data_IF_303740062508
#
_entry.id   IF_303740062508
#
_cell.length_a   1.000
_cell.length_b   1.000
_cell.length_c   1.000
_cell.angle_alpha   90.00
_cell.angle_beta   90.00
_cell.angle_gamma   90.00
#
_symmetry.space_group_name_H-M   'P 1'
#
loop_
_entity.id
_entity.type
_entity.pdbx_description
1 polymer ?
#
# COMPACT_ATOMS: atom_id res chain seq x y z
N UNK A 1 -10.65 -42.74 12.76
CA UNK A 1 -11.73 -42.42 11.59
C UNK A 1 -10.62 -42.29 10.48
N UNK A 2 -11.09 -43.33 9.09
CA UNK A 2 -9.89 -43.21 8.29
C UNK A 2 -9.87 -41.96 7.45
N UNK A 3 -9.53 -41.38 6.81
CA UNK A 3 -9.14 -40.47 5.92
C UNK A 3 -9.41 -41.75 4.64
N UNK A 4 -10.32 -41.12 3.39
CA UNK A 4 -10.44 -41.97 1.66
C UNK A 4 -9.85 -41.05 0.84
N UNK A 5 -8.79 -41.78 0.27
CA UNK A 5 -8.23 -40.62 -0.82
C UNK A 5 -8.74 -40.64 -2.41
N UNK A 6 -9.11 -39.26 -2.71
CA UNK A 6 -9.74 -39.47 -3.58
C UNK A 6 -8.70 -39.44 -5.14
N UNK A 7 -9.42 -40.31 -6.15
CA UNK A 7 -8.84 -40.42 -7.36
C UNK A 7 -7.84 -39.41 -8.19
N UNK A 8 -7.13 -40.30 -8.89
CA UNK A 8 -6.05 -39.61 -9.43
C UNK A 8 -6.31 -40.47 -10.81
N UNK A 9 -6.77 -39.61 -12.35
CA UNK A 9 -6.74 -40.27 -13.16
C UNK A 9 -6.87 -39.05 -14.46
N UNK A 10 -6.11 -39.41 -15.63
CA UNK A 10 -4.94 -39.25 -16.22
C UNK A 10 -4.64 -38.91 -17.64
N UNK A 11 -3.67 -38.32 -17.62
CA UNK A 11 -3.32 -37.89 -19.39
C UNK A 11 -4.27 -38.35 -20.55
N UNK A 12 -4.07 -37.47 -21.61
CA UNK A 12 -4.23 -37.44 -22.63
C UNK A 12 -3.92 -36.75 -23.53
N UNK A 13 -2.40 -35.86 -24.26
CA UNK A 13 -1.55 -35.22 -25.28
C UNK A 13 -2.35 -35.48 -26.36
N UNK A 14 -2.04 -34.37 -27.44
CA UNK A 14 -1.89 -34.01 -28.49
C UNK A 14 -1.99 -32.79 -28.63
N UNK A 15 -0.53 -32.09 -28.96
CA UNK A 15 -0.18 -32.09 -30.33
C UNK A 15 -0.37 -31.52 -31.09
N UNK A 16 -0.15 -29.95 -31.50
CA UNK A 16 0.10 -29.44 -32.94
C UNK A 16 0.57 -28.20 -32.91
N UNK A 17 2.07 -27.97 -33.53
CA UNK A 17 2.72 -27.68 -33.63
C UNK A 17 2.41 -26.63 -34.55
N UNK A 18 3.65 -24.90 -34.39
CA UNK A 18 3.93 -24.37 -35.66
C UNK A 18 3.59 -22.74 -35.49
N UNK A 19 3.61 -21.58 -35.04
CA UNK A 19 4.42 -20.86 -36.11
C UNK A 19 5.34 -20.04 -34.98
N UNK A 20 6.85 -19.37 -35.01
CA UNK A 20 7.35 -18.54 -34.61
C UNK A 20 7.21 -17.19 -35.29
N UNK A 21 7.16 -16.40 -34.64
CA UNK A 21 7.08 -14.97 -35.02
C UNK A 21 7.37 -13.49 -33.86
N UNK A 22 8.73 -13.46 -33.75
CA UNK A 22 9.28 -12.50 -32.85
C UNK A 22 8.85 -11.11 -33.76
N UNK A 23 8.17 -10.56 -33.25
CA UNK A 23 8.20 -9.21 -33.06
C UNK A 23 8.33 -7.73 -32.12
N UNK A 24 9.67 -7.74 -32.53
CA UNK A 24 10.54 -7.07 -31.70
C UNK A 24 9.84 -5.18 -32.54
N UNK A 25 9.63 -4.19 -31.42
CA UNK A 25 8.92 -2.84 -31.76
C UNK A 25 10.04 -2.29 -31.39
N UNK A 26 10.78 -1.85 -31.87
CA UNK A 26 12.04 -0.30 -31.34
C UNK A 26 11.49 0.72 -30.42
N UNK A 27 12.17 0.49 -29.00
CA UNK A 27 11.74 1.45 -28.41
C UNK A 27 12.14 3.02 -29.22
N UNK A 28 11.66 3.96 -28.95
CA UNK A 28 12.09 5.31 -29.51
C UNK A 28 12.53 6.22 -28.41
N UNK A 29 13.67 6.36 -28.49
CA UNK A 29 14.30 7.58 -27.40
C UNK A 29 13.59 8.62 -27.36
N UNK A 30 13.68 9.03 -25.85
CA UNK A 30 12.25 9.91 -25.30
C UNK A 30 13.62 10.78 -25.22
N UNK A 31 14.32 11.67 -25.64
CA UNK A 31 15.18 12.81 -24.84
C UNK A 31 14.80 13.59 -23.98
N UNK A 32 15.38 13.45 -22.49
CA UNK A 32 15.30 14.04 -21.48
C UNK A 32 16.04 14.94 -21.31
N UNK A 33 16.12 16.66 -22.04
CA UNK A 33 17.22 17.62 -21.80
C UNK A 33 16.78 18.59 -20.53
N UNK A 34 18.28 18.29 -20.04
CA UNK A 34 18.21 18.69 -18.54
C UNK A 34 19.38 19.99 -18.85
N UNK A 35 18.27 21.10 -18.84
CA UNK A 35 19.04 22.23 -18.50
C UNK A 35 19.45 22.54 -17.26
N UNK A 36 21.00 22.81 -17.12
CA UNK A 36 21.56 22.98 -15.99
C UNK A 36 22.03 24.42 -16.32
N UNK A 37 21.98 25.24 -15.33
CA UNK A 37 22.56 26.58 -15.56
C UNK A 37 23.90 26.51 -14.78
N UNK A 38 24.91 27.25 -15.09
CA UNK A 38 26.41 27.58 -14.97
C UNK A 38 26.13 28.61 -14.06
N UNK A 39 27.20 28.57 -12.90
CA UNK A 39 27.95 30.07 -13.05
C UNK A 39 29.71 29.60 -12.85
N UNK A 40 30.28 30.83 -13.67
CA UNK A 40 31.75 30.61 -13.55
C UNK A 40 32.89 30.87 -12.39
N UNK A 41 33.08 30.17 -12.04
CA UNK A 41 34.94 30.20 -11.96
C UNK A 41 35.15 31.37 -10.81
N UNK A 42 36.02 31.00 -9.73
CA UNK A 42 37.00 31.55 -9.44
C UNK A 42 38.05 30.82 -8.34
N UNK A 43 39.25 30.53 -8.88
CA UNK A 43 40.22 30.24 -8.80
C UNK A 43 40.85 30.00 -7.34
N UNK A 44 41.06 29.03 -6.07
CA UNK A 44 42.91 29.12 -6.04
C UNK A 44 43.11 27.92 -5.09
N UNK A 45 44.40 27.66 -5.89
CA UNK A 45 45.40 26.54 -5.44
C UNK A 45 46.12 26.64 -4.18
N UNK A 46 46.23 25.32 -3.66
CA UNK A 46 47.62 24.81 -2.94
C UNK A 46 47.87 23.03 -3.05
N UNK A 47 48.48 22.68 -2.76
CA UNK A 47 49.03 21.99 -3.05
C UNK A 47 48.68 20.07 -2.05
N UNK A 48 49.09 18.39 -2.62
CA UNK A 48 49.21 17.62 -1.82
C UNK A 48 50.13 17.06 -0.73
N UNK A 49 49.71 16.76 0.47
CA UNK A 49 50.69 15.80 1.42
C UNK A 49 50.09 14.46 1.43
N UNK A 50 51.36 13.70 0.93
CA UNK A 50 51.39 12.40 1.68
C UNK A 50 51.01 11.82 3.03
N UNK A 51 50.35 10.75 3.38
CA UNK A 51 50.68 9.66 4.47
C UNK A 51 49.82 9.07 4.71
N UNK A 52 50.13 7.94 4.46
CA UNK A 52 50.33 6.03 5.04
C UNK A 52 49.28 5.39 6.09
N UNK A 53 48.99 4.34 5.87
CA UNK A 53 49.38 3.38 6.33
C UNK A 53 47.94 2.75 7.74
N UNK A 54 47.24 1.92 7.62
CA UNK A 54 46.86 0.92 8.83
C UNK A 54 45.78 0.54 8.92
N UNK A 55 45.27 -0.48 8.89
CA UNK A 55 44.40 -1.50 9.65
C UNK A 55 43.42 -2.57 8.84
N UNK A 56 44.35 -3.99 8.59
CA UNK A 56 43.22 -4.79 7.76
C UNK A 56 42.33 -6.08 9.48
N UNK A 57 41.49 -6.00 8.24
CA UNK A 57 40.40 -7.06 8.68
C UNK A 57 39.54 -8.15 7.79
N UNK A 58 40.63 -9.15 7.63
CA UNK A 58 40.03 -9.79 6.32
C UNK A 58 39.47 -11.09 7.93
N UNK A 59 37.49 -11.32 7.30
CA UNK A 59 37.80 -12.29 7.90
C UNK A 59 36.88 -12.96 5.70
N UNK A 60 38.09 -14.09 5.57
CA UNK A 60 37.25 -14.55 4.23
C UNK A 60 36.92 -15.61 4.87
N UNK A 61 35.60 -16.37 4.48
CA UNK A 61 35.62 -17.93 4.45
C UNK A 61 36.10 -18.07 3.23
N UNK A 62 37.00 -19.40 2.74
CA UNK A 62 36.99 -19.93 1.58
C UNK A 62 36.54 -21.25 1.92
N UNK A 63 35.63 -21.37 0.68
CA UNK A 63 35.23 -23.06 0.17
C UNK A 63 36.00 -22.65 -1.09
N UNK A 64 36.98 -23.95 -1.61
CA UNK A 64 37.37 -24.21 -2.91
C UNK A 64 36.30 -25.44 -3.26
N UNK A 65 36.34 -25.78 -4.41
CA UNK A 65 36.71 -27.28 -5.20
C UNK A 65 36.73 -26.40 -6.64
N UNK A 66 37.32 -27.49 -7.58
CA UNK A 66 37.69 -26.91 -8.87
C UNK A 66 36.37 -26.97 -10.03
N UNK A 67 36.73 -26.45 -11.10
CA UNK A 67 36.59 -26.83 -12.14
C UNK A 67 37.15 -26.11 -13.00
N UNK A 68 37.70 -26.08 -14.34
CA UNK A 68 38.92 -26.19 -15.11
C UNK A 68 37.98 -26.24 -16.27
N UNK A 69 37.59 -24.93 -16.98
CA UNK A 69 37.25 -24.77 -18.64
C UNK A 69 37.03 -23.01 -18.91
N UNK A 70 37.50 -23.44 -20.10
CA UNK A 70 37.95 -21.90 -20.81
C UNK A 70 37.08 -21.20 -20.72
N UNK A 71 37.65 -20.12 -19.95
CA UNK A 71 37.15 -18.79 -19.12
C UNK A 71 37.28 -17.71 -20.50
N UNK A 72 36.59 -16.99 -21.28
CA UNK A 72 36.43 -15.69 -21.60
C UNK A 72 36.54 -14.94 -20.72
N UNK A 73 37.50 -14.14 -21.25
CA UNK A 73 38.09 -13.16 -20.19
C UNK A 73 37.21 -11.73 -20.21
N UNK A 74 35.49 -12.11 -20.05
CA UNK A 74 35.00 -10.73 -19.62
C UNK A 74 35.45 -9.85 -18.87
N UNK A 75 36.06 -8.92 -18.71
CA UNK A 75 36.92 -7.66 -18.38
C UNK A 75 35.32 -7.09 -17.30
N UNK A 76 34.99 -7.36 -16.66
CA UNK A 76 33.63 -6.94 -15.91
C UNK A 76 34.51 -6.01 -14.89
N UNK A 77 34.58 -4.74 -15.61
CA UNK A 77 34.59 -3.38 -14.84
C UNK A 77 33.60 -3.38 -14.07
N UNK A 78 33.94 -4.16 -12.37
CA UNK A 78 32.96 -3.53 -11.35
C UNK A 78 33.30 -2.13 -11.04
N UNK A 79 32.54 -1.20 -11.84
CA UNK A 79 31.93 0.15 -11.53
C UNK A 79 31.01 -0.02 -9.94
N UNK A 80 32.29 0.64 -9.33
CA UNK A 80 31.93 0.14 -7.65
C UNK A 80 30.23 1.86 -7.93
N UNK A 81 29.39 0.58 -7.98
CA UNK A 81 27.96 2.27 -8.06
C UNK A 81 28.70 2.95 -6.50
N UNK A 82 28.71 3.88 -6.85
CA UNK A 82 29.16 4.97 -5.66
C UNK A 82 27.17 5.55 -5.41
N UNK A 83 26.33 4.61 -5.49
CA UNK A 83 25.07 5.05 -4.22
C UNK A 83 25.52 5.77 -3.20
N UNK A 84 25.46 7.15 -3.49
CA UNK A 84 25.50 7.90 -2.11
C UNK A 84 24.40 7.35 -1.42
N UNK A 85 25.16 7.42 -0.25
CA UNK A 85 23.71 7.41 1.05
C UNK A 85 23.02 8.82 1.01
N UNK A 86 22.18 8.52 0.30
CA UNK A 86 20.98 9.64 0.60
C UNK A 86 20.29 9.15 1.55
N UNK A 87 20.30 9.32 3.20
CA UNK A 87 20.14 9.03 3.80
C UNK A 87 18.61 10.12 3.51
N UNK A 88 17.69 9.38 3.01
CA UNK A 88 15.87 9.98 2.96
C UNK A 88 15.50 9.66 3.92
N UNK A 89 14.92 10.74 4.46
CA UNK A 89 14.88 10.93 6.35
C UNK A 89 13.64 10.07 5.69
N UNK A 90 13.29 9.03 6.55
CA UNK A 90 12.07 8.64 6.30
C UNK A 90 10.64 9.26 7.18
N UNK A 91 10.50 10.41 5.98
CA UNK A 91 9.08 10.55 6.13
C UNK A 91 7.99 9.92 6.46
N UNK A 92 7.12 9.35 7.60
CA UNK A 92 6.34 8.48 7.53
C UNK A 92 4.71 9.11 6.85
N UNK A 93 4.74 10.34 6.61
CA UNK A 93 4.05 11.19 6.44
C UNK A 93 3.76 11.25 4.73
N UNK A 94 4.42 10.90 3.66
CA UNK A 94 4.75 11.18 2.33
C UNK A 94 3.28 9.97 2.05
N UNK A 95 2.17 10.77 1.61
CA UNK A 95 0.92 10.75 1.09
C UNK A 95 1.09 10.49 -0.60
N UNK A 96 0.28 9.78 -1.15
CA UNK A 96 0.19 9.74 -2.73
C UNK A 96 -0.46 11.02 -3.12
N UNK A 97 -0.59 11.98 -3.52
CA UNK A 97 -1.66 13.09 -3.54
C UNK A 97 -2.05 12.45 -5.55
N UNK A 98 -3.14 12.56 -5.69
CA UNK A 98 -4.21 12.78 -7.01
C UNK A 98 -4.23 13.66 -7.47
N UNK A 99 -4.30 14.17 -8.48
CA UNK A 99 -4.70 15.28 -9.39
C UNK A 99 -6.13 15.43 -9.54
N UNK A 100 -6.78 16.43 -9.53
CA UNK A 100 -8.27 16.52 -9.53
C UNK A 100 -8.99 15.96 -10.77
N UNK A 101 -7.95 15.60 -11.85
CA UNK A 101 -8.37 15.54 -13.19
C UNK A 101 -7.93 13.67 -13.40
N UNK A 102 -7.16 13.21 -11.97
CA UNK A 102 -6.73 12.08 -12.54
C UNK A 102 -7.85 11.28 -12.34
N UNK A 103 -7.91 10.28 -13.95
CA UNK A 103 -8.67 9.48 -14.35
C UNK A 103 -8.24 8.59 -15.33
N UNK A 104 -8.22 7.03 -15.23
CA UNK A 104 -7.63 6.36 -16.06
C UNK A 104 -9.48 5.88 -17.06
N UNK A 105 -9.39 6.23 -18.01
CA UNK A 105 -10.12 4.59 -18.99
C UNK A 105 -10.33 3.56 -18.30
N UNK A 106 -11.58 3.63 -18.18
CA UNK A 106 -11.99 2.29 -17.81
C UNK A 106 -11.76 1.01 -18.60
N UNK A 107 -12.36 1.57 -19.79
CA UNK A 107 -12.00 0.79 -21.12
C UNK A 107 -10.65 -0.18 -21.25
N UNK A 108 -9.59 0.09 -20.61
CA UNK A 108 -8.03 -0.10 -20.55
C UNK A 108 -8.01 -1.35 -19.17
N UNK A 109 -9.28 -1.98 -19.00
CA UNK A 109 -8.95 -2.49 -17.57
C UNK A 109 -10.23 -3.45 -17.62
N UNK A 110 -9.95 -4.49 -16.86
CA UNK A 110 -11.02 -5.74 -16.97
C UNK A 110 -11.82 -4.82 -15.99
N UNK A 111 -13.17 -4.68 -16.29
CA UNK A 111 -14.34 -4.19 -14.95
C UNK A 111 -15.17 -5.35 -15.21
N UNK A 112 -15.70 -5.76 -14.11
CA UNK A 112 -16.88 -7.12 -14.21
C UNK A 112 -18.18 -5.93 -15.08
N UNK A 113 -18.72 -6.89 -15.94
CA UNK A 113 -19.82 -6.60 -17.10
C UNK A 113 -21.00 -5.76 -16.54
N UNK A 114 -21.36 -6.14 -15.72
CA UNK A 114 -22.85 -5.47 -14.86
C UNK A 114 -22.46 -4.43 -14.00
N UNK A 115 -21.65 -3.93 -14.32
CA UNK A 115 -20.95 -2.24 -13.36
C UNK A 115 -20.51 -1.73 -15.02
N UNK A 116 -20.62 -1.85 -15.94
CA UNK A 116 -19.62 -0.94 -17.18
C UNK A 116 -20.42 0.14 -17.16
N UNK A 117 -21.70 -0.04 -17.22
CA UNK A 117 -22.55 1.28 -17.26
C UNK A 117 -22.69 2.64 -16.37
N UNK A 118 -21.98 1.77 -14.86
CA UNK A 118 -22.28 2.35 -13.86
C UNK A 118 -20.75 2.67 -13.28
N UNK A 119 -19.96 2.61 -13.98
CA UNK A 119 -18.37 3.50 -13.71
C UNK A 119 -17.84 4.31 -14.74
N UNK A 120 -17.75 5.49 -14.14
CA UNK A 120 -16.95 6.56 -14.97
C UNK A 120 -15.69 5.87 -15.56
N UNK A 121 -14.65 6.16 -14.55
CA UNK A 121 -13.69 5.75 -14.71
C UNK A 121 -12.88 5.53 -13.42
N UNK A 122 -11.62 4.62 -13.82
CA UNK A 122 -10.64 3.87 -12.79
C UNK A 122 -9.94 4.64 -12.45
N UNK A 123 -9.71 5.50 -10.66
CA UNK A 123 -8.97 6.18 -10.42
C UNK A 123 -8.09 5.54 -9.77
N UNK A 124 -8.00 4.96 -9.13
CA UNK A 124 -6.92 3.86 -8.64
C UNK A 124 -6.96 2.51 -9.11
N UNK A 125 -6.14 1.86 -9.42
CA UNK A 125 -5.84 0.45 -10.34
C UNK A 125 -5.72 -0.15 -9.21
N UNK A 126 -5.97 -1.71 -9.17
CA UNK A 126 -5.69 -2.77 -7.78
C UNK A 126 -4.29 -2.59 -7.69
N UNK A 127 -3.00 -3.11 -8.51
CA UNK A 127 -2.03 -2.58 -8.56
C UNK A 127 -1.47 -1.86 -7.90
N UNK A 128 -1.73 -0.51 -8.20
CA UNK A 128 -0.85 0.59 -7.17
C UNK A 128 -1.09 0.53 -6.16
N UNK A 129 -2.81 0.04 -5.63
CA UNK A 129 -2.72 -0.08 -4.44
C UNK A 129 -2.42 -0.89 -3.76
N UNK A 130 -2.05 -2.28 -4.07
CA UNK A 130 -0.77 -3.43 -3.67
C UNK A 130 0.35 -2.42 -3.25
N UNK A 131 1.22 -1.87 -4.10
CA UNK A 131 2.40 -0.94 -4.18
C UNK A 131 2.37 -0.04 -3.19
N UNK A 132 1.10 0.35 -2.97
CA UNK A 132 1.34 1.68 -2.19
C UNK A 132 1.21 1.19 -0.56
N UNK A 133 -0.04 0.01 -0.38
CA UNK A 133 -0.04 -0.72 0.51
C UNK A 133 0.98 -1.20 1.45
N UNK A 134 2.34 -2.05 0.42
CA UNK A 134 3.07 -2.58 1.06
C UNK A 134 4.44 -1.01 1.49
N UNK A 135 4.12 -0.21 0.55
CA UNK A 135 5.14 1.12 1.21
C UNK A 135 4.54 1.84 2.98
N UNK A 136 3.10 0.96 2.90
CA UNK A 136 2.32 1.95 4.43
C UNK A 136 2.91 0.09 5.63
N UNK A 137 3.07 -0.66 4.71
CA UNK A 137 3.28 -1.31 5.88
C UNK A 137 4.82 -1.54 6.56
N UNK A 138 5.79 -0.93 5.86
CA UNK A 138 7.36 -0.66 5.54
C UNK A 138 7.18 0.77 6.57
N UNK A 139 6.11 1.87 6.52
CA UNK A 139 6.14 2.98 7.68
C UNK A 139 5.69 2.15 8.88
N UNK A 140 4.79 1.70 9.21
CA UNK A 140 3.63 0.61 10.16
C UNK A 140 5.06 0.36 10.68
N UNK A 141 5.57 -0.68 10.02
CA UNK A 141 6.88 -1.80 10.93
C UNK A 141 8.00 -0.71 11.34
N UNK A 142 8.51 0.29 10.71
CA UNK A 142 9.43 0.96 11.66
C UNK A 142 8.40 1.77 12.63
N UNK A 143 7.38 2.26 12.88
CA UNK A 143 6.79 3.08 13.66
C UNK A 143 6.21 2.50 14.94
N UNK A 144 6.72 1.03 14.49
CA UNK A 144 6.12 0.20 15.75
C UNK A 144 7.44 -0.79 16.21
N UNK A 145 8.55 -0.77 16.02
CA UNK A 145 9.89 -1.30 16.09
C UNK A 145 9.79 -1.62 17.29
N UNK A 146 10.10 -2.58 18.25
CA UNK A 146 10.20 -2.99 19.35
C UNK A 146 8.44 -2.98 19.65
N UNK A 147 7.63 -2.73 19.35
CA UNK A 147 6.27 -3.01 19.96
C UNK A 147 5.58 -3.90 19.60
N UNK A 148 4.62 -4.19 20.19
CA UNK A 148 3.42 -5.48 19.46
C UNK A 148 2.01 -3.90 19.31
N UNK A 149 1.78 -3.89 18.32
CA UNK A 149 0.66 -3.45 17.96
C UNK A 149 -0.48 -4.67 17.62
N UNK A 150 -1.89 -3.74 17.93
CA UNK A 150 -3.13 -4.33 17.63
C UNK A 150 -3.95 -3.86 16.50
N UNK A 151 -3.90 -4.25 15.09
CA UNK A 151 -4.72 -3.52 14.48
C UNK A 151 -6.40 -4.01 14.49
N UNK A 152 -7.11 -2.86 14.45
CA UNK A 152 -8.31 -2.78 14.42
C UNK A 152 -8.57 -2.52 12.94
N UNK A 153 -9.73 -2.89 12.51
CA UNK A 153 -10.16 -3.29 11.04
C UNK A 153 -11.38 -2.68 11.26
N UNK A 154 -12.07 -1.49 10.35
CA UNK A 154 -13.16 -0.86 10.70
C UNK A 154 -14.37 -1.29 9.30
N UNK A 155 -14.97 -2.51 10.23
CA UNK A 155 -16.31 -2.83 8.71
C UNK A 155 -16.94 -2.38 8.36
N UNK A 156 -17.23 -2.22 7.36
CA UNK A 156 -16.78 -3.44 6.05
C UNK A 156 -15.83 -3.34 5.27
N UNK A 157 -15.85 -1.72 4.77
CA UNK A 157 -14.84 -1.03 3.88
C UNK A 157 -13.62 -1.20 3.64
N UNK A 158 -13.22 -0.93 5.13
CA UNK A 158 -11.70 -1.26 5.73
C UNK A 158 -11.15 -2.88 5.77
N UNK A 159 -12.01 -3.44 4.86
CA UNK A 159 -11.77 -4.87 4.63
C UNK A 159 -10.81 -5.57 3.87
N UNK A 160 -10.70 -4.71 2.77
CA UNK A 160 -9.87 -5.09 1.41
C UNK A 160 -8.49 -4.60 2.30
N UNK A 161 -8.53 -3.14 2.30
CA UNK A 161 -6.89 -2.74 3.08
C UNK A 161 -6.35 -3.48 4.04
N UNK A 162 -7.14 -3.59 4.79
CA UNK A 162 -6.63 -4.27 6.51
C UNK A 162 -5.50 -5.99 5.75
N UNK A 163 -6.44 -6.62 4.80
CA UNK A 163 -6.50 -7.73 4.49
C UNK A 163 -4.96 -7.63 3.83
N UNK A 164 -4.75 -6.67 2.64
CA UNK A 164 -3.62 -6.34 1.99
C UNK A 164 -2.36 -6.31 2.76
N UNK A 165 -2.61 -5.22 4.21
CA UNK A 165 -1.67 -4.67 5.02
C UNK A 165 -1.30 -5.48 5.73
N UNK A 166 -1.99 -6.85 6.55
CA UNK A 166 -1.88 -7.40 6.86
C UNK A 166 -0.40 -8.54 6.27
N UNK A 167 -1.13 -8.94 4.93
CA UNK A 167 -0.07 -9.96 4.15
C UNK A 167 0.95 -8.71 3.67
N UNK A 168 1.04 -7.91 3.73
CA UNK A 168 2.46 -7.46 3.45
C UNK A 168 3.40 -7.23 4.79
N UNK A 169 2.60 -7.00 6.03
CA UNK A 169 3.31 -7.17 7.77
C UNK A 169 4.01 -8.94 7.60
N UNK A 170 2.86 -9.77 7.05
CA UNK A 170 3.24 -10.99 7.54
C UNK A 170 4.38 -11.56 6.44
N UNK A 171 4.64 -10.93 5.00
CA UNK A 171 5.79 -11.03 4.52
C UNK A 171 6.97 -10.41 4.73
N UNK A 172 6.74 -9.46 5.37
CA UNK A 172 8.21 -8.72 6.18
C UNK A 172 8.78 -9.57 6.91
N UNK A 173 7.92 -10.05 8.01
CA UNK A 173 8.59 -11.28 8.90
C UNK A 173 8.56 -12.64 8.54
N UNK A 174 8.04 -12.79 7.08
CA UNK A 174 9.00 -14.19 6.63
C UNK A 174 10.32 -14.22 5.86
N UNK A 175 9.92 -12.75 5.12
CA UNK A 175 11.71 -12.99 3.89
C UNK A 175 12.56 -11.99 4.59
N UNK A 176 12.49 -10.96 5.44
CA UNK A 176 13.26 -10.07 5.89
C UNK A 176 13.98 -10.23 7.03
N UNK A 177 15.26 -10.45 7.20
CA UNK A 177 16.38 -10.24 8.39
C UNK A 177 15.95 -8.87 9.40
N UNK A 178 14.46 -8.62 9.30
CA UNK A 178 14.13 -6.95 9.92
C UNK A 178 13.45 -7.65 11.36
N UNK A 179 13.64 -6.36 12.17
CA UNK A 179 13.33 -6.73 13.38
C UNK A 179 11.91 -6.69 13.41
N UNK A 180 10.99 -7.99 14.06
CA UNK A 180 9.79 -8.36 14.28
C UNK A 180 8.83 -7.95 14.75
N UNK A 181 7.81 -7.41 14.07
CA UNK A 181 6.59 -6.25 15.09
C UNK A 181 5.39 -7.13 14.80
N UNK A 182 5.60 -7.84 16.12
CA UNK A 182 4.10 -8.48 16.59
C UNK A 182 3.15 -8.08 16.73
N UNK A 183 1.81 -8.59 16.14
CA UNK A 183 0.85 -7.75 15.71
C UNK A 183 -0.43 -8.82 16.01
N UNK A 184 -1.59 -8.47 16.84
CA UNK A 184 -2.74 -9.14 16.63
C UNK A 184 -3.98 -8.35 16.30
N UNK A 185 -5.04 -8.45 16.19
CA UNK A 185 -6.06 -8.18 15.27
C UNK A 185 -7.39 -8.15 15.49
N UNK A 186 -8.54 -7.19 15.63
CA UNK A 186 -9.87 -7.48 15.65
C UNK A 186 -10.81 -6.40 14.71
N UNK A 187 -11.74 -7.13 14.55
CA UNK A 187 -12.89 -6.58 13.49
C UNK A 187 -14.10 -5.89 14.66
N UNK A 188 -14.16 -4.71 14.09
CA UNK A 188 -15.22 -3.57 14.32
C UNK A 188 -16.16 -2.89 13.67
N UNK A 189 -16.82 -2.92 13.95
CA UNK A 189 -18.31 -2.30 12.89
C UNK A 189 -18.94 -0.63 13.73
N UNK A 190 -18.56 0.09 13.23
CA UNK A 190 -19.15 1.38 13.59
C UNK A 190 -20.22 1.66 12.60
N UNK A 191 -21.45 2.41 13.49
CA UNK A 191 -23.17 2.79 13.16
C UNK A 191 -22.20 4.24 13.60
N UNK A 192 -22.32 5.28 12.88
CA UNK A 192 -23.39 6.80 13.11
C UNK A 192 -24.44 6.98 13.27
N UNK A 193 -25.22 7.22 13.85
CA UNK A 193 -26.84 7.23 14.19
C UNK A 193 -27.45 8.83 14.03
N UNK A 194 -27.80 9.18 12.86
CA UNK A 194 -28.26 10.50 12.30
C UNK A 194 -29.66 10.15 12.28
N UNK A 195 -30.07 10.04 13.67
CA UNK A 195 -31.50 10.54 13.61
C UNK A 195 -31.89 11.49 14.31
N UNK A 196 -33.36 12.44 14.28
CA UNK A 196 -34.02 13.63 14.50
C UNK A 196 -34.22 14.37 15.66
N UNK A 197 -33.47 13.60 16.75
CA UNK A 197 -32.65 14.31 17.61
C UNK A 197 -31.17 13.93 17.95
N UNK A 198 -30.18 14.67 17.20
CA UNK A 198 -28.43 14.42 17.25
C UNK A 198 -28.15 14.00 18.67
N UNK A 199 -28.31 12.92 19.08
CA UNK A 199 -27.52 12.41 19.94
C UNK A 199 -25.89 11.72 19.45
N UNK A 200 -25.41 12.63 18.89
CA UNK A 200 -24.05 12.57 18.41
C UNK A 200 -23.17 11.19 18.80
N UNK A 201 -24.18 10.05 19.46
CA UNK A 201 -22.97 9.08 19.93
C UNK A 201 -22.60 7.78 18.98
N UNK A 202 -21.42 7.33 18.86
CA UNK A 202 -20.89 6.35 17.39
C UNK A 202 -21.07 5.10 18.67
N UNK A 203 -21.92 4.35 17.92
CA UNK A 203 -21.97 2.55 18.66
C UNK A 203 -20.86 1.59 17.74
N UNK A 204 -20.29 1.48 18.23
CA UNK A 204 -19.03 0.30 18.08
C UNK A 204 -19.41 -1.06 18.32
N UNK A 205 -19.39 -2.31 17.83
CA UNK A 205 -19.72 -3.54 17.71
C UNK A 205 -18.93 -4.33 17.35
N UNK A 206 -18.69 -5.74 17.56
CA UNK A 206 -17.81 -6.51 17.24
C UNK A 206 -16.27 -6.83 17.95
N UNK A 207 -16.03 -5.86 19.01
CA UNK A 207 -15.01 -6.49 19.94
C UNK A 207 -15.30 -5.82 21.31
N UNK A 208 -14.78 -6.85 22.23
CA UNK A 208 -14.54 -6.15 23.79
C UNK A 208 -13.37 -5.12 23.90
N UNK A 209 -13.87 -3.73 23.88
CA UNK A 209 -12.95 -2.85 23.88
C UNK A 209 -11.82 -2.63 25.16
N UNK A 210 -12.41 -3.29 26.24
CA UNK A 210 -11.62 -3.20 27.45
C UNK A 210 -10.56 -3.94 27.70
N UNK A 211 -9.95 -5.22 26.72
CA UNK A 211 -9.34 -5.71 26.23
C UNK A 211 -8.10 -5.16 25.65
N UNK A 212 -8.38 -3.78 25.00
CA UNK A 212 -7.48 -2.50 24.42
C UNK A 212 -6.75 -1.57 25.74
N UNK A 213 -6.68 -2.14 27.18
CA UNK A 213 -5.92 -1.26 27.83
C UNK A 213 -4.53 -1.94 27.92
N UNK A 214 -4.05 -0.50 27.58
CA UNK A 214 -2.22 -0.48 27.90
C UNK A 214 -2.01 -1.22 25.96
N UNK A 215 -2.44 -1.23 25.13
CA UNK A 215 -2.50 -1.54 23.89
C UNK A 215 -1.99 -0.24 23.39
N UNK A 216 -0.79 -0.59 21.75
CA UNK A 216 -1.00 0.16 20.34
C UNK A 216 -1.87 -0.30 19.62
N UNK A 217 -2.83 0.75 19.70
CA UNK A 217 -3.79 0.53 18.71
C UNK A 217 -3.57 1.40 17.31
N UNK A 218 -3.70 0.32 16.08
CA UNK A 218 -3.91 1.14 14.81
C UNK A 218 -5.03 0.79 14.00
N UNK A 219 -6.08 1.89 14.53
CA UNK A 219 -7.27 1.20 13.66
C UNK A 219 -6.47 1.03 12.15
N UNK A 220 -7.43 0.43 11.27
CA UNK A 220 -7.68 0.58 9.60
C UNK A 220 -8.93 0.88 8.78
N UNK A 221 -9.21 1.96 8.49
CA UNK A 221 -10.14 2.18 7.59
C UNK A 221 -9.79 2.95 5.98
N UNK A 222 -10.97 2.20 5.42
CA UNK A 222 -10.64 2.28 3.98
C UNK A 222 -10.67 3.95 3.60
N UNK A 223 -11.48 4.64 4.46
CA UNK A 223 -11.72 5.73 3.55
C UNK A 223 -11.65 7.08 4.58
N UNK A 224 -11.42 8.30 4.58
CA UNK A 224 -11.21 9.63 5.76
C UNK A 224 -12.19 10.59 4.77
N UNK A 225 -13.41 10.66 4.70
CA UNK A 225 -14.20 11.76 4.39
C UNK A 225 -14.43 12.88 4.60
N UNK A 226 -15.57 13.24 5.46
CA UNK A 226 -15.38 14.53 6.88
C UNK A 226 -14.26 14.07 7.58
N UNK A 227 -14.10 13.33 7.88
CA UNK A 227 -13.83 12.87 9.22
C UNK A 227 -13.98 12.72 10.95
N UNK A 228 -15.73 12.96 10.58
CA UNK A 228 -16.03 12.81 11.33
C UNK A 228 -16.62 11.27 13.04
N UNK A 229 -16.41 10.26 12.09
CA UNK A 229 -16.23 9.22 12.35
C UNK A 229 -15.35 8.72 12.84
N UNK A 230 -13.86 9.22 12.84
CA UNK A 230 -12.83 8.81 13.25
C UNK A 230 -12.56 9.71 14.51
N UNK A 231 -13.10 11.21 14.40
CA UNK A 231 -12.63 12.33 15.28
C UNK A 231 -13.93 11.75 16.68
N UNK A 232 -14.77 10.67 16.60
CA UNK A 232 -15.83 10.19 17.77
C UNK A 232 -15.07 8.98 18.02
N UNK A 233 -14.58 8.07 17.29
CA UNK A 233 -14.41 6.65 17.30
C UNK A 233 -12.59 6.84 18.35
N UNK A 234 -11.79 7.94 17.49
CA UNK A 234 -10.22 7.98 18.31
C UNK A 234 -10.61 8.09 19.99
N UNK A 235 -11.23 9.45 20.15
CA UNK A 235 -11.68 9.56 21.60
C UNK A 235 -12.11 8.54 22.65
N UNK A 236 -13.71 8.30 22.04
CA UNK A 236 -14.16 6.82 22.67
C UNK A 236 -12.95 5.95 23.03
N UNK A 237 -11.84 5.45 22.34
CA UNK A 237 -11.38 4.03 22.03
C UNK A 237 -10.07 4.80 23.44
N UNK A 238 -9.55 6.11 23.29
CA UNK A 238 -8.89 6.46 24.23
C UNK A 238 -9.39 6.60 25.99
N UNK A 239 -11.04 6.18 26.06
CA UNK A 239 -11.46 6.20 27.47
C UNK A 239 -11.18 4.35 28.07
N UNK A 240 -10.46 3.69 26.99
CA UNK A 240 -10.50 2.18 27.55
C UNK A 240 -9.18 2.04 27.94
N UNK A 241 -7.94 3.14 28.00
CA UNK A 241 -6.88 3.43 28.18
C UNK A 241 -5.68 2.77 27.56
N UNK A 242 -5.77 2.71 26.32
CA UNK A 242 -4.49 2.01 25.30
C UNK A 242 -3.30 3.06 25.29
N UNK A 243 -2.25 1.89 25.33
CA UNK A 243 -0.96 2.89 25.33
C UNK A 243 -0.82 4.12 23.95
N UNK A 244 -1.11 3.67 23.02
CA UNK A 244 -1.29 4.68 21.63
C UNK A 244 -2.46 4.37 20.85
N UNK A 245 -3.15 5.04 20.21
CA UNK A 245 -4.39 4.96 19.12
C UNK A 245 -3.76 5.71 18.04
N UNK A 246 -3.08 5.57 17.02
CA UNK A 246 -3.14 5.63 15.73
C UNK A 246 -4.16 5.29 14.65
N UNK A 247 -4.39 5.88 13.65
CA UNK A 247 -5.10 5.57 12.08
C UNK A 247 -4.20 5.17 10.99
N UNK A 248 -4.14 4.02 10.08
CA UNK A 248 -4.30 4.01 8.83
C UNK A 248 -5.09 4.35 8.12
N UNK A 249 -5.27 5.02 7.39
CA UNK A 249 -6.32 5.00 5.89
C UNK A 249 -6.04 5.01 4.73
N UNK A 250 -6.64 4.18 3.72
CA UNK A 250 -6.21 4.17 2.27
C UNK A 250 -6.38 5.10 1.63
N UNK A 251 -7.58 5.94 2.08
CA UNK A 251 -7.88 7.33 1.51
C UNK A 251 -7.95 8.24 2.06
N UNK A 252 -7.09 9.52 1.87
CA UNK A 252 -8.16 10.29 2.39
C UNK A 252 -8.50 11.81 1.02
N UNK A 253 -10.07 11.71 1.42
CA UNK A 253 -10.36 13.14 0.51
C UNK A 253 -10.39 14.57 0.53
N UNK A 254 -9.68 15.22 -0.24
CA UNK A 254 -10.11 16.39 -0.14
C UNK A 254 -11.20 17.43 0.20
N UNK A 255 -12.61 16.66 1.02
CA UNK A 255 -13.50 17.46 1.35
C UNK A 255 -13.66 18.24 1.34
N UNK A 256 -14.04 19.35 1.83
CA UNK A 256 -14.56 20.88 1.95
C UNK A 256 -15.15 20.97 3.46
N UNK A 257 -15.85 19.32 3.45
CA UNK A 257 -16.84 19.83 5.04
C UNK A 257 -15.69 18.88 5.94
N UNK A 258 -14.58 19.47 5.71
CA UNK A 258 -13.35 18.07 6.24
C UNK A 258 -13.77 18.88 8.02
N UNK A 259 -13.64 17.82 9.02
CA UNK A 259 -13.72 18.63 10.35
C UNK A 259 -12.10 18.81 10.55
N UNK A 260 -10.97 18.34 10.05
CA UNK A 260 -9.75 18.48 9.81
C UNK A 260 -8.88 17.26 10.88
N UNK A 261 -9.90 16.39 10.96
CA UNK A 261 -9.10 14.49 11.42
C UNK A 261 -7.78 14.68 10.07
N UNK A 262 -6.99 14.32 11.06
CA UNK A 262 -5.44 13.67 10.32
C UNK A 262 -5.17 12.00 11.00
N UNK A 263 -5.07 11.45 9.85
CA UNK A 263 -5.07 9.73 9.78
C UNK A 263 -3.10 9.87 9.83
N UNK A 264 -2.75 9.11 10.35
CA UNK A 264 -1.35 8.71 10.63
C UNK A 264 -0.21 8.47 9.70
N UNK A 265 -1.29 7.36 9.03
CA UNK A 265 -0.58 6.32 7.71
C UNK A 265 -2.18 6.94 6.84
N UNK A 266 -1.62 7.46 5.95
CA UNK A 266 -2.49 7.74 4.31
C UNK A 266 -1.81 7.23 3.31
N UNK A 267 -2.55 6.73 2.36
CA UNK A 267 -2.50 5.97 1.37
C UNK A 267 -2.11 6.71 0.14
N UNK A 268 -3.61 7.31 -0.22
CA UNK A 268 -3.56 8.39 -1.20
C UNK A 268 -4.81 9.41 -0.61
N UNK A 269 -4.22 10.75 -0.90
CA UNK A 269 -4.90 11.80 -1.02
C UNK A 269 -5.53 11.90 -2.02
N UNK A 270 -7.10 12.00 -2.02
CA UNK A 270 -7.77 12.31 -3.70
C UNK A 270 -8.60 13.10 -3.85
N UNK A 271 -9.37 13.57 -4.77
CA UNK A 271 -10.20 14.79 -5.14
C UNK A 271 -11.24 14.18 -4.16
N UNK A 272 -12.55 15.29 -4.18
CA UNK A 272 -14.12 14.98 -3.78
C UNK A 272 -14.52 14.56 -4.70
N UNK A 273 -14.64 12.80 -4.71
CA UNK A 273 -15.36 12.19 -5.74
C UNK A 273 -16.12 11.33 -5.03
N UNK A 274 -16.54 10.87 -5.30
CA UNK A 274 -17.65 9.27 -5.12
C UNK A 274 -17.18 8.42 -5.47
N UNK A 275 -16.22 7.74 -4.70
CA UNK A 275 -15.38 6.43 -5.26
C UNK A 275 -16.09 4.77 -4.36
N UNK A 276 -15.98 4.34 -5.55
CA UNK A 276 -16.59 2.84 -5.05
C UNK A 276 -15.53 1.71 -5.92
N UNK A 277 -15.64 0.38 -5.15
CA UNK A 277 -14.65 -0.64 -5.42
C UNK A 277 -13.54 -0.46 -3.98
N UNK A 278 -12.79 -1.95 -4.61
CA UNK A 278 -12.08 -2.05 -3.31
C UNK A 278 -12.51 -2.41 -1.86
N UNK A 279 -13.69 -2.68 -1.78
CA UNK A 279 -14.54 -3.21 -0.57
C UNK A 279 -15.75 -1.86 -0.44
N UNK A 280 -14.93 -0.56 -0.93
CA UNK A 280 -15.75 0.02 -1.18
C UNK A 280 -17.00 0.12 -1.99
N UNK A 281 -18.31 0.56 -1.42
CA UNK A 281 -19.73 1.08 -1.20
C UNK A 281 -20.66 1.50 -1.96
N UNK A 282 -21.48 1.54 -2.57
CA UNK A 282 -22.91 2.37 -2.74
C UNK A 282 -23.74 0.88 -2.47
N UNK A 283 -24.47 1.69 -1.69
CA UNK A 283 -25.65 0.83 -0.85
C UNK A 283 -25.40 -0.62 -0.87
N UNK A 284 -24.32 -0.93 -0.64
CA UNK A 284 -23.57 -2.70 -0.32
C UNK A 284 -23.38 -3.22 -1.72
N UNK A 285 -23.66 -2.22 -2.77
CA UNK A 285 -23.14 -2.34 -3.82
C UNK A 285 -21.74 -2.47 -4.21
N UNK A 286 -20.91 -2.72 -5.22
CA UNK A 286 -19.81 -2.78 -5.87
C UNK A 286 -18.12 -3.18 -5.02
N UNK A 287 -18.46 -3.22 -3.44
CA UNK A 287 -17.55 -3.94 -2.83
C UNK A 287 -16.71 -5.00 -3.37
N UNK A 288 -16.83 -6.41 -4.53
CA UNK A 288 -16.17 -6.99 -5.81
C UNK A 288 -15.79 -6.44 -7.22
N UNK A 289 -15.53 -4.80 -7.37
CA UNK A 289 -14.96 -4.27 -7.86
C UNK A 289 -13.63 -4.15 -7.50
N UNK A 290 -12.72 -4.86 -8.15
CA UNK A 290 -11.09 -4.98 -7.91
C UNK A 290 -10.62 -3.30 -7.79
N UNK A 291 -11.09 -2.95 -8.75
CA UNK A 291 -10.36 -0.94 -8.86
C UNK A 291 -11.01 -0.63 -8.20
N UNK A 292 -10.70 1.12 -7.81
CA UNK A 292 -11.25 1.97 -7.05
C UNK A 292 -11.69 2.94 -8.47
N UNK A 293 -13.09 3.29 -8.02
CA UNK A 293 -13.21 3.21 -9.21
C UNK A 293 -14.10 4.88 -9.19
N UNK A 294 -14.60 5.63 -9.90
CA UNK A 294 -15.83 6.96 -10.08
C UNK A 294 -17.03 6.03 -10.31
N UNK A 295 -17.67 6.41 -9.71
CA UNK A 295 -19.52 5.96 -9.97
C UNK A 295 -20.04 7.15 -10.92
N UNK A 296 -20.59 6.69 -11.95
CA UNK A 296 -21.29 8.08 -12.83
C UNK A 296 -22.80 8.22 -12.34
N UNK A 297 -23.75 9.26 -12.98
CA UNK A 297 -25.03 9.47 -12.86
C UNK A 297 -26.03 8.14 -12.94
N UNK A 298 -25.82 7.47 -13.99
CA UNK A 298 -26.51 6.00 -14.70
C UNK A 298 -26.62 5.26 -13.09
N UNK A 299 -25.31 4.82 -12.48
CA UNK A 299 -24.59 3.66 -11.35
C UNK A 299 -25.86 4.15 -10.56
N UNK A 300 -25.45 5.59 -9.86
CA UNK A 300 -25.90 6.37 -8.79
C UNK A 300 -27.62 5.87 -9.10
N UNK A 301 -28.58 6.48 -10.00
CA UNK A 301 -29.83 6.18 -10.09
C UNK A 301 -29.69 4.69 -10.38
N UNK A 302 -29.56 3.81 -11.08
CA UNK A 302 -29.75 2.19 -10.93
C UNK A 302 -29.64 1.96 -9.28
N UNK A 303 -28.69 2.13 -8.37
CA UNK A 303 -28.57 1.48 -7.02
C UNK A 303 -29.24 2.27 -5.92
N UNK A 304 -29.79 3.39 -5.83
CA UNK A 304 -30.42 4.40 -5.11
C UNK A 304 -32.17 3.56 -5.21
N UNK A 305 -32.34 3.25 -6.32
CA UNK A 305 -34.08 2.49 -6.16
C UNK A 305 -34.18 1.36 -5.32
N UNK A 306 -32.92 0.82 -4.74
CA UNK A 306 -32.37 -0.92 -4.96
C UNK A 306 -32.91 -1.37 -3.40
N UNK A 307 -32.90 -0.13 -2.50
CA UNK A 307 -32.66 -0.21 -1.03
C UNK A 307 -34.28 -0.39 -0.51
#
# INVERSE_FOLDING_TARGET
>A
MQLRPLPVLSENEEILSRTTGSFFLPISRLKMTKQISNPDNSSSAFQPRRRRAGGIHRLCVENGEDCLGTGLIVETQRRRCECSEQTATHDPKRVVYLEDDAAYDKAQFLIPHHYLDSVKSVLIPKGLVEDRVEKLAQDIRYAYEGKTVHLLCVLKGGSAFFHALVEKLRLFHKYNKCDYVPFTFDFIRVKSYEGTKSTGNVQVSGADLAKFKGKDLLLVEDIIDTGKTMAKLVPMLKEYEPASVRVASLLEKRNPESCGFQADFVGFNIPDQFVIGNCLDYNEIFRDLDHICIINEAGIAKYTSSS
#
